data_IF_103535042015
#
_entry.id   IF_103535042015
#
_cell.length_a   1.000
_cell.length_b   1.000
_cell.length_c   1.000
_cell.angle_alpha   90.00
_cell.angle_beta   90.00
_cell.angle_gamma   90.00
#
_symmetry.space_group_name_H-M   'P 1'
#
loop_
_entity.id
_entity.type
_entity.pdbx_description
1 polymer ?
#
# COMPACT_ATOMS: atom_id res chain seq x y z
N UNK A 1 41.44 18.06 -8.87
CA UNK A 1 41.49 16.31 -8.89
C UNK A 1 40.48 15.71 -8.43
N UNK A 2 39.33 16.47 -7.34
CA UNK A 2 38.62 15.56 -6.53
C UNK A 2 37.14 15.65 -7.22
N UNK A 3 37.05 16.18 -8.08
CA UNK A 3 35.22 16.30 -8.60
C UNK A 3 34.96 14.93 -9.72
N UNK A 4 35.75 14.29 -10.00
CA UNK A 4 35.40 13.09 -10.78
C UNK A 4 34.95 11.75 -9.59
N UNK A 5 34.79 11.46 -8.69
CA UNK A 5 34.80 10.29 -7.95
C UNK A 5 33.76 10.41 -7.42
N UNK A 6 33.08 11.59 -6.99
CA UNK A 6 31.46 12.00 -6.55
C UNK A 6 30.12 11.62 -7.10
N UNK A 7 30.21 11.22 -8.54
CA UNK A 7 29.37 10.83 -9.17
C UNK A 7 28.96 9.30 -9.19
N UNK A 8 29.58 8.55 -8.00
CA UNK A 8 29.14 7.54 -7.82
C UNK A 8 28.92 6.68 -6.91
N UNK A 9 28.39 6.97 -6.05
CA UNK A 9 27.49 7.19 -4.86
C UNK A 9 26.12 6.03 -4.74
N UNK A 10 25.66 5.18 -4.54
CA UNK A 10 24.25 4.40 -4.29
C UNK A 10 23.51 4.18 -3.42
N UNK A 11 22.84 4.55 -2.75
CA UNK A 11 22.05 4.16 -1.96
C UNK A 11 21.70 2.74 -1.93
N UNK A 12 21.23 1.62 -0.61
CA UNK A 12 21.35 0.51 -0.91
C UNK A 12 20.18 0.24 0.27
N UNK A 13 18.85 -0.20 -0.21
CA UNK A 13 18.35 -0.63 1.28
C UNK A 13 17.28 -1.49 1.00
N UNK A 14 17.05 -2.11 2.55
CA UNK A 14 16.29 -3.06 2.08
C UNK A 14 15.59 -2.69 3.94
N UNK A 15 14.19 -3.46 3.84
CA UNK A 15 13.35 -3.74 4.58
C UNK A 15 13.08 -4.86 5.61
N UNK A 16 12.43 -4.76 6.36
CA UNK A 16 12.28 -5.95 7.49
C UNK A 16 10.92 -4.94 8.22
N UNK A 17 9.72 -5.80 7.90
CA UNK A 17 8.15 -5.26 8.03
C UNK A 17 7.85 -6.86 8.70
N UNK A 18 7.08 -5.92 9.89
CA UNK A 18 6.50 -6.66 11.30
C UNK A 18 4.37 -6.57 10.98
N UNK A 19 3.66 -7.42 10.47
CA UNK A 19 2.46 -7.12 10.68
C UNK A 19 1.59 -7.70 11.91
N UNK A 20 0.96 -7.34 12.45
CA UNK A 20 0.04 -8.07 13.60
C UNK A 20 -0.83 -8.75 13.06
N UNK A 21 -1.17 -9.81 12.86
CA UNK A 21 -2.29 -10.68 12.37
C UNK A 21 -3.79 -10.83 13.11
N UNK A 22 -4.88 -10.49 12.71
CA UNK A 22 -6.53 -10.10 13.13
C UNK A 22 -6.54 -11.69 12.82
N UNK A 23 -6.24 -12.08 14.19
CA UNK A 23 -6.72 -13.37 14.77
C UNK A 23 -7.84 -13.35 15.63
N UNK A 24 -8.73 -14.42 16.56
CA UNK A 24 -9.44 -14.05 17.21
C UNK A 24 -8.32 -14.60 18.64
N UNK A 25 -7.67 -15.44 18.64
CA UNK A 25 -6.64 -15.92 19.64
C UNK A 25 -5.24 -15.54 19.07
N UNK A 26 -4.18 -15.27 20.21
CA UNK A 26 -2.86 -15.33 20.20
C UNK A 26 -2.24 -16.49 19.57
N UNK A 27 -0.97 -16.37 19.29
CA UNK A 27 -0.06 -17.21 18.11
C UNK A 27 0.03 -18.71 19.11
N UNK A 28 -0.05 -18.82 20.40
CA UNK A 28 0.33 -20.06 21.19
C UNK A 28 -0.75 -20.09 22.51
N UNK A 29 -1.22 -19.17 22.33
CA UNK A 29 -2.83 -19.64 23.52
C UNK A 29 -3.78 -19.25 23.37
N UNK A 30 -5.19 -19.29 23.72
CA UNK A 30 -6.20 -19.34 23.54
C UNK A 30 -6.94 -17.80 24.14
N UNK A 31 -5.93 -16.85 25.09
CA UNK A 31 -5.87 -15.14 25.36
C UNK A 31 -6.39 -14.62 23.83
N UNK A 32 -7.02 -13.79 23.72
CA UNK A 32 -7.82 -12.28 22.96
C UNK A 32 -6.63 -11.63 22.41
N UNK A 33 -6.39 -12.03 20.94
CA UNK A 33 -5.69 -10.43 20.43
C UNK A 33 -6.25 -9.40 20.19
N UNK A 34 -7.49 -9.21 20.61
CA UNK A 34 -8.22 -7.64 20.31
C UNK A 34 -7.72 -6.95 21.52
N UNK A 35 -6.56 -6.98 21.81
CA UNK A 35 -5.65 -5.94 23.09
C UNK A 35 -5.77 -4.65 23.19
N UNK A 36 -6.28 -3.60 22.20
CA UNK A 36 -5.79 -2.80 21.32
C UNK A 36 -6.99 -1.42 22.66
N UNK A 37 -6.28 -0.81 22.95
CA UNK A 37 -7.45 0.27 24.39
C UNK A 37 -7.99 -0.65 25.11
N UNK A 38 -7.48 -1.59 25.64
CA UNK A 38 -8.47 -2.80 26.97
C UNK A 38 -6.73 -2.48 28.23
N UNK A 39 -7.62 -2.85 29.16
CA UNK A 39 -6.98 -2.81 30.57
C UNK A 39 -5.23 -3.25 30.81
N UNK A 40 -4.78 -2.93 30.74
CA UNK A 40 -3.42 -3.62 30.73
C UNK A 40 -3.21 -4.98 31.52
N UNK A 41 -2.56 -5.79 31.27
CA UNK A 41 -2.12 -7.17 31.89
C UNK A 41 -3.99 -7.90 31.73
N UNK A 42 -5.13 -7.56 31.51
CA UNK A 42 -6.12 -8.29 31.23
C UNK A 42 -6.18 -9.62 30.57
N UNK A 43 -5.47 -9.55 28.89
CA UNK A 43 -5.16 -10.41 28.15
C UNK A 43 -3.72 -10.77 27.96
N UNK A 44 -3.85 -11.95 29.37
CA UNK A 44 -2.96 -12.33 29.68
C UNK A 44 -3.07 -14.25 30.00
N UNK A 45 -2.38 -14.80 30.17
CA UNK A 45 -2.46 -15.88 30.52
C UNK A 45 -1.12 -16.94 30.92
N UNK A 46 -0.64 -18.06 31.70
CA UNK A 46 0.63 -19.00 32.02
C UNK A 46 1.23 -18.97 30.58
N UNK A 47 0.73 -19.10 29.33
CA UNK A 47 1.61 -19.46 28.48
C UNK A 47 2.38 -18.36 27.75
N UNK A 48 1.42 -17.15 27.57
CA UNK A 48 1.68 -16.23 27.45
C UNK A 48 2.90 -14.65 28.01
N UNK A 49 2.65 -15.31 29.26
CA UNK A 49 3.51 -15.15 30.22
C UNK A 49 5.02 -16.11 30.64
N UNK A 50 4.34 -17.28 29.65
CA UNK A 50 5.85 -17.84 29.86
C UNK A 50 5.70 -18.69 31.17
N UNK A 51 5.07 -18.50 31.76
CA UNK A 51 5.22 -19.54 33.38
C UNK A 51 5.61 -20.75 32.90
N UNK A 52 6.33 -21.56 34.10
CA UNK A 52 6.51 -22.66 34.05
C UNK A 52 5.64 -23.65 33.89
N UNK A 53 5.83 -25.01 33.11
CA UNK A 53 4.77 -25.94 33.02
C UNK A 53 3.85 -26.03 31.60
N UNK A 54 4.31 -24.21 31.36
CA UNK A 54 2.99 -23.62 29.93
C UNK A 54 3.58 -23.66 29.15
N UNK A 55 2.56 -25.07 28.12
CA UNK A 55 2.85 -25.42 26.88
C UNK A 55 2.47 -24.36 25.46
N UNK A 56 3.44 -24.18 24.28
CA UNK A 56 2.65 -23.20 23.75
C UNK A 56 1.80 -23.99 22.50
N UNK A 57 0.75 -23.67 22.05
CA UNK A 57 -0.12 -24.39 20.76
C UNK A 57 0.19 -23.53 19.85
N UNK A 58 0.49 -23.99 18.36
CA UNK A 58 0.44 -23.12 17.43
C UNK A 58 -1.33 -22.55 16.80
N UNK A 59 -1.55 -21.23 16.27
CA UNK A 59 -2.48 -20.64 16.08
C UNK A 59 -2.39 -21.02 14.62
N UNK A 60 -3.37 -21.47 14.30
CA UNK A 60 -3.17 -22.60 12.59
C UNK A 60 -4.16 -21.23 11.99
N UNK A 61 -4.68 -20.37 12.40
CA UNK A 61 -5.22 -19.45 11.72
C UNK A 61 -4.28 -18.45 11.18
N UNK A 62 -3.43 -18.38 11.97
CA UNK A 62 -2.25 -17.39 11.92
C UNK A 62 -1.46 -17.61 10.74
N UNK A 63 -1.06 -19.13 11.04
CA UNK A 63 -0.46 -20.10 9.90
C UNK A 63 -0.67 -19.70 8.69
N UNK A 64 -2.19 -19.96 8.33
CA UNK A 64 -3.22 -20.00 7.10
C UNK A 64 -2.96 -18.51 6.44
N UNK A 65 -2.92 -17.60 7.55
CA UNK A 65 -2.81 -15.98 7.28
C UNK A 65 -1.76 -15.89 6.75
N UNK A 66 -0.25 -16.12 7.36
CA UNK A 66 1.12 -16.45 6.31
C UNK A 66 1.11 -16.62 5.06
N UNK A 67 0.80 -17.94 5.19
CA UNK A 67 0.90 -18.48 3.90
C UNK A 67 0.08 -17.69 2.77
N UNK A 68 -1.13 -17.02 3.28
CA UNK A 68 -2.11 -16.67 2.09
C UNK A 68 -0.85 -14.92 1.77
N UNK A 69 -0.11 -14.56 2.59
CA UNK A 69 0.78 -13.08 2.56
C UNK A 69 1.86 -14.01 1.69
N UNK A 70 2.08 -15.23 1.93
CA UNK A 70 3.70 -15.59 0.94
C UNK A 70 2.98 -15.77 -0.51
N UNK A 71 2.14 -16.68 -0.49
CA UNK A 71 1.75 -16.82 -1.66
C UNK A 71 1.25 -15.15 -2.59
N UNK A 72 0.64 -14.19 -2.16
CA UNK A 72 0.58 -13.06 -2.83
C UNK A 72 2.15 -12.21 -3.32
N UNK A 73 2.92 -12.32 -2.42
CA UNK A 73 4.49 -12.19 -2.49
C UNK A 73 5.46 -12.75 -3.33
N UNK A 74 4.41 -13.96 -4.26
CA UNK A 74 5.05 -14.91 -4.90
C UNK A 74 5.86 -15.77 -4.15
N UNK A 75 5.67 -15.75 -2.64
CA UNK A 75 7.38 -16.58 -2.21
C UNK A 75 6.84 -17.98 -2.52
N UNK A 76 7.61 -19.14 -2.24
CA UNK A 76 8.08 -20.32 -2.39
C UNK A 76 7.41 -20.90 -1.30
N UNK A 77 6.51 -21.54 -0.16
CA UNK A 77 5.88 -21.95 0.58
C UNK A 77 7.35 -23.46 1.09
N UNK A 78 7.21 -23.61 2.24
CA UNK A 78 8.27 -24.75 2.16
C UNK A 78 7.28 -26.39 2.86
N UNK A 79 8.00 -27.41 2.29
CA UNK A 79 6.80 -28.40 2.32
C UNK A 79 7.15 -28.54 4.08
N UNK A 80 8.11 -28.55 4.64
CA UNK A 80 8.02 -28.44 6.33
C UNK A 80 8.53 -27.27 6.57
N UNK A 81 8.68 -26.99 7.97
CA UNK A 81 8.76 -25.66 8.68
C UNK A 81 8.93 -26.03 10.24
N UNK A 82 9.63 -25.45 10.46
CA UNK A 82 9.96 -25.56 12.25
C UNK A 82 9.45 -23.82 12.67
N UNK A 83 9.47 -23.87 14.45
CA UNK A 83 9.32 -22.79 15.18
C UNK A 83 11.09 -23.03 16.06
N UNK A 84 11.44 -21.79 16.06
CA UNK A 84 12.73 -21.38 16.67
C UNK A 84 12.91 -20.46 18.05
N UNK A 85 13.36 -20.89 19.24
CA UNK A 85 13.46 -20.18 19.86
C UNK A 85 15.27 -18.82 19.81
N UNK A 86 14.51 -17.94 19.82
CA UNK A 86 15.41 -16.43 19.25
C UNK A 86 15.28 -16.00 20.82
N UNK A 87 17.15 -16.07 21.63
CA UNK A 87 16.92 -15.70 22.54
C UNK A 87 17.55 -14.45 22.98
N UNK A 88 16.85 -13.46 23.64
CA UNK A 88 17.42 -12.10 24.04
C UNK A 88 16.87 -11.66 25.26
N UNK A 89 17.36 -10.97 26.21
CA UNK A 89 16.40 -10.91 27.96
C UNK A 89 16.08 -9.29 27.28
N UNK A 90 14.91 -9.01 27.35
CA UNK A 90 14.65 -7.49 27.41
C UNK A 90 13.30 -7.67 28.60
N UNK A 91 12.47 -6.42 28.69
CA UNK A 91 11.65 -6.74 29.57
C UNK A 91 10.56 -7.04 28.98
N UNK A 92 10.09 -6.99 28.03
CA UNK A 92 8.80 -6.78 27.29
C UNK A 92 8.74 -8.64 26.64
N UNK A 93 9.79 -9.19 26.97
CA UNK A 93 9.59 -10.78 26.67
C UNK A 93 9.23 -11.65 27.74
N UNK A 94 8.75 -12.08 28.80
CA UNK A 94 8.37 -12.31 29.91
C UNK A 94 9.17 -14.24 29.93
N UNK A 95 9.08 -14.70 28.46
CA UNK A 95 9.86 -15.92 28.50
C UNK A 95 11.39 -16.10 28.90
N UNK A 96 12.13 -14.82 28.14
CA UNK A 96 13.46 -14.64 27.68
C UNK A 96 13.62 -14.93 26.27
N UNK A 97 12.65 -15.34 25.51
CA UNK A 97 12.94 -15.83 24.17
C UNK A 97 11.88 -15.04 23.51
N UNK A 98 11.88 -15.43 22.51
CA UNK A 98 10.82 -15.25 21.24
C UNK A 98 10.54 -16.07 20.18
N UNK A 99 9.60 -16.87 20.38
CA UNK A 99 9.23 -18.13 19.59
C UNK A 99 8.93 -17.58 17.84
N UNK A 100 10.24 -17.70 17.04
CA UNK A 100 10.35 -17.03 15.67
C UNK A 100 10.65 -18.28 14.94
N UNK A 101 11.43 -18.33 13.34
CA UNK A 101 11.14 -19.08 12.46
C UNK A 101 12.83 -18.48 11.66
N UNK A 102 13.60 -19.40 12.21
CA UNK A 102 15.24 -19.18 11.54
C UNK A 102 15.43 -20.12 10.21
N UNK A 103 15.73 -21.34 10.45
CA UNK A 103 16.67 -21.80 8.87
C UNK A 103 15.40 -22.49 8.64
N UNK A 104 14.50 -22.66 8.86
CA UNK A 104 12.75 -23.50 7.86
C UNK A 104 11.95 -22.62 8.15
N UNK A 105 11.65 -21.24 7.59
CA UNK A 105 10.64 -20.48 7.52
C UNK A 105 9.58 -20.84 6.87
N UNK A 106 8.79 -20.81 7.28
CA UNK A 106 7.44 -21.03 6.16
C UNK A 106 7.48 -20.95 4.73
N UNK A 107 8.46 -19.53 4.51
CA UNK A 107 8.72 -19.36 3.28
C UNK A 107 9.48 -18.24 2.74
N UNK A 108 10.17 -18.90 1.40
CA UNK A 108 11.29 -18.08 0.96
C UNK A 108 11.29 -17.74 -0.54
N UNK A 109 12.28 -16.59 -0.70
CA UNK A 109 12.47 -16.38 -2.30
C UNK A 109 11.19 -15.87 -3.04
N UNK A 110 9.98 -15.03 -2.51
CA UNK A 110 9.02 -14.30 -2.89
C UNK A 110 9.65 -13.22 -3.81
N UNK A 111 9.40 -12.43 -4.39
CA UNK A 111 9.12 -11.01 -5.68
C UNK A 111 8.17 -10.86 -5.79
N UNK A 112 8.23 -9.18 -5.72
CA UNK A 112 6.86 -8.26 -6.42
C UNK A 112 7.60 -7.19 -7.40
N UNK A 113 6.88 -6.78 -8.20
CA UNK A 113 6.93 -5.72 -8.71
C UNK A 113 6.24 -4.27 -8.63
N UNK A 114 7.37 -3.36 -8.43
CA UNK A 114 6.64 -1.68 -8.50
C UNK A 114 6.67 -1.25 -9.84
N UNK A 115 5.46 -0.38 -9.71
CA UNK A 115 5.74 0.35 -11.29
C UNK A 115 5.42 -0.39 -12.44
N UNK A 116 6.26 -0.29 -13.37
CA UNK A 116 6.16 -1.12 -14.61
C UNK A 116 7.25 -2.12 -14.66
N UNK A 117 7.98 -2.21 -13.93
CA UNK A 117 9.28 -2.83 -14.40
C UNK A 117 10.35 -2.93 -13.23
N UNK A 118 10.04 -2.60 -12.30
CA UNK A 118 10.92 -2.61 -10.88
C UNK A 118 10.71 -4.06 -10.12
N UNK A 119 11.28 -5.46 -10.20
CA UNK A 119 11.34 -6.33 -9.10
C UNK A 119 12.37 -5.73 -8.24
N UNK A 120 11.18 -6.31 -6.75
CA UNK A 120 11.74 -6.33 -5.45
C UNK A 120 11.80 -7.70 -5.13
N UNK A 121 13.07 -8.18 -4.44
CA UNK A 121 13.20 -9.78 -4.03
C UNK A 121 12.47 -9.80 -2.38
N UNK A 122 11.98 -10.92 -2.31
CA UNK A 122 11.37 -10.92 -0.66
C UNK A 122 12.41 -11.97 -0.07
N UNK A 123 13.51 -12.07 1.31
CA UNK A 123 14.18 -12.79 1.06
C UNK A 123 13.13 -13.92 2.07
N UNK A 124 12.60 -13.96 2.71
CA UNK A 124 11.72 -14.61 3.51
C UNK A 124 10.36 -13.60 4.22
N UNK A 125 9.54 -14.69 4.27
CA UNK A 125 7.97 -14.50 5.24
C UNK A 125 7.56 -15.17 6.03
N UNK A 126 8.36 -14.89 7.68
CA UNK A 126 8.26 -15.94 8.76
C UNK A 126 7.18 -15.23 9.60
N UNK A 127 6.83 -16.42 10.91
CA UNK A 127 5.90 -16.20 11.56
C UNK A 127 6.65 -16.04 12.75
N UNK A 128 6.40 -15.18 14.11
CA UNK A 128 6.72 -14.74 15.13
C UNK A 128 5.66 -14.65 16.07
N UNK A 129 6.24 -14.24 17.76
CA UNK A 129 4.83 -13.86 18.62
C UNK A 129 5.23 -12.45 18.72
N UNK A 130 4.27 -11.41 18.75
CA UNK A 130 4.99 -10.09 19.24
C UNK A 130 5.09 -10.22 21.04
N UNK A 131 5.84 -8.72 21.25
CA UNK A 131 6.58 -8.78 22.51
C UNK A 131 5.49 -7.82 23.23
N UNK A 132 5.74 -7.66 24.60
CA UNK A 132 4.61 -6.63 25.67
C UNK A 132 5.26 -5.13 25.33
N UNK A 133 4.35 -4.30 26.00
CA UNK A 133 4.51 -3.11 25.63
C UNK A 133 4.93 -2.42 26.83
N UNK A 134 6.39 -2.06 26.42
CA UNK A 134 7.09 -1.10 27.73
C UNK A 134 6.02 0.84 27.73
N UNK A 135 6.09 1.18 28.60
CA UNK A 135 5.30 2.46 29.12
C UNK A 135 6.19 3.06 30.21
N UNK A 136 7.27 3.97 29.14
CA UNK A 136 8.12 5.02 30.31
C UNK A 136 7.27 6.36 31.10
N UNK A 137 7.38 6.06 32.81
CA UNK A 137 6.41 6.83 33.30
C UNK A 137 7.63 7.48 34.44
N UNK A 138 8.22 9.13 33.64
CA UNK A 138 9.34 9.23 35.20
C UNK A 138 9.78 8.35 35.39
N UNK A 139 11.07 7.43 36.16
CA UNK A 139 11.71 6.89 36.43
C UNK A 139 11.09 5.74 36.56
N UNK A 140 10.00 5.16 36.06
CA UNK A 140 9.30 3.94 36.14
C UNK A 140 9.75 3.48 34.62
N UNK A 141 9.42 2.45 34.55
CA UNK A 141 8.95 1.29 33.15
C UNK A 141 7.46 0.49 33.54
N UNK A 142 6.74 0.65 33.21
CA UNK A 142 5.47 -0.25 33.39
C UNK A 142 5.47 -0.92 32.10
N UNK A 143 4.86 -2.28 32.08
CA UNK A 143 5.04 -3.36 31.25
C UNK A 143 3.39 -4.17 31.31
N UNK A 144 2.90 -3.96 30.06
CA UNK A 144 1.70 -4.36 29.80
C UNK A 144 2.46 -5.58 28.37
N UNK A 145 1.74 -7.28 28.90
CA UNK A 145 1.91 -7.94 28.31
C UNK A 145 0.52 -8.71 27.74
N UNK A 146 -0.34 -7.33 27.59
CA UNK A 146 -1.40 -7.68 26.30
C UNK A 146 -0.96 -8.00 25.06
N UNK A 147 -0.09 -7.17 24.44
CA UNK A 147 0.33 -7.78 23.41
C UNK A 147 0.98 -9.10 23.57
N UNK A 148 1.76 -9.33 23.99
CA UNK A 148 2.91 -10.38 24.36
C UNK A 148 2.31 -11.47 23.44
N UNK A 149 2.56 -12.35 22.52
CA UNK A 149 2.33 -13.65 21.99
C UNK A 149 1.05 -13.20 21.01
N UNK A 150 0.80 -11.64 20.29
CA UNK A 150 0.12 -11.50 19.43
C UNK A 150 0.90 -12.45 17.62
N UNK A 151 0.32 -12.60 17.08
CA UNK A 151 0.51 -13.04 15.92
C UNK A 151 1.15 -12.14 15.10
N UNK A 152 2.30 -12.31 14.74
CA UNK A 152 3.26 -11.44 13.77
C UNK A 152 3.44 -11.93 12.79
N UNK A 153 4.07 -11.26 11.71
CA UNK A 153 4.10 -11.60 10.43
C UNK A 153 5.34 -11.00 10.20
N UNK A 154 6.75 -11.53 9.99
CA UNK A 154 7.84 -10.50 9.54
C UNK A 154 8.16 -10.66 8.12
N UNK A 155 8.30 -10.12 7.23
CA UNK A 155 8.64 -9.45 6.02
C UNK A 155 9.95 -8.98 5.76
N UNK A 156 10.61 -10.12 5.23
CA UNK A 156 12.32 -9.37 4.68
C UNK A 156 12.75 -9.41 3.75
N UNK A 157 12.78 -8.38 3.13
CA UNK A 157 13.58 -7.91 1.68
C UNK A 157 14.37 -7.88 1.50
N UNK A 158 15.19 -8.58 0.24
CA UNK A 158 16.40 -7.87 -0.20
C UNK A 158 16.78 -6.61 -0.52
N UNK A 159 17.91 -6.10 -0.67
CA UNK A 159 18.23 -4.53 -0.62
C UNK A 159 18.33 -4.28 -1.72
N UNK A 160 17.23 -4.70 -2.69
CA UNK A 160 17.12 -3.80 -3.71
C UNK A 160 16.33 -2.59 -3.89
N UNK A 161 15.99 -1.64 -2.89
CA UNK A 161 15.68 -0.39 -3.31
C UNK A 161 17.31 0.47 -3.54
N UNK A 162 16.86 1.44 -3.87
CA UNK A 162 17.71 2.49 -4.54
C UNK A 162 17.30 4.34 -3.88
N UNK A 163 16.22 4.25 -3.50
CA UNK A 163 15.61 5.62 -3.54
C UNK A 163 14.36 5.67 -2.77
N UNK A 164 14.02 6.43 -1.68
CA UNK A 164 12.46 6.71 -0.65
C UNK A 164 11.36 6.37 -1.67
N UNK A 165 11.10 6.94 -2.87
CA UNK A 165 9.76 6.40 -3.86
C UNK A 165 9.09 5.68 -3.98
N UNK A 166 10.67 4.65 -4.43
CA UNK A 166 10.41 2.76 -4.71
C UNK A 166 9.73 2.40 -3.36
N UNK A 167 10.92 2.48 -2.15
CA UNK A 167 10.36 2.48 -0.93
C UNK A 167 8.49 2.84 -0.51
N UNK A 168 8.40 4.12 -0.45
CA UNK A 168 7.27 4.23 -0.65
C UNK A 168 5.62 3.37 -1.19
N UNK A 169 6.12 3.21 -2.40
CA UNK A 169 5.21 2.63 -3.10
C UNK A 169 5.09 1.28 -2.85
N UNK A 170 6.08 0.93 -2.69
CA UNK A 170 6.00 -1.12 -2.20
C UNK A 170 5.33 -1.13 -0.59
N UNK A 171 5.23 0.17 -0.21
CA UNK A 171 4.52 -0.27 1.73
C UNK A 171 3.26 -0.19 0.96
N UNK A 172 3.14 0.87 0.68
CA UNK A 172 1.45 1.37 -0.10
C UNK A 172 0.87 0.14 -1.03
N UNK A 173 1.63 -0.56 -1.73
CA UNK A 173 0.73 -1.81 -2.41
C UNK A 173 1.21 -2.56 -1.50
N UNK A 174 1.78 -3.40 -0.44
CA UNK A 174 1.77 -4.01 0.51
C UNK A 174 1.08 -4.07 1.43
N UNK A 175 0.83 -3.03 1.96
CA UNK A 175 -0.51 -2.35 2.58
C UNK A 175 -1.97 -2.74 2.12
N UNK A 176 -2.11 -2.32 0.92
CA UNK A 176 -3.33 -2.86 0.13
C UNK A 176 -3.23 -4.13 0.01
N UNK A 177 -2.62 -5.24 -0.07
CA UNK A 177 -2.88 -6.40 -0.39
C UNK A 177 -2.84 -6.63 0.66
N UNK A 178 -2.53 -6.70 1.98
CA UNK A 178 -2.54 -7.46 3.55
C UNK A 178 -4.45 -7.33 3.59
N UNK A 179 -4.82 -5.73 3.26
CA UNK A 179 -5.81 -5.77 3.67
C UNK A 179 -6.70 -6.18 2.94
N UNK A 180 -6.52 -6.59 1.73
CA UNK A 180 -7.36 -7.60 0.26
C UNK A 180 -7.55 -8.00 0.78
N UNK A 181 -6.18 -9.01 1.64
CA UNK A 181 -6.42 -10.35 2.38
C UNK A 181 -6.85 -10.70 3.19
N UNK A 182 -7.89 -9.71 4.04
CA UNK A 182 -8.01 -9.58 5.46
C UNK A 182 -7.63 -10.03 6.76
N UNK A 183 -6.04 -10.14 6.33
CA UNK A 183 -5.46 -10.77 7.37
C UNK A 183 -5.06 -9.82 8.49
N UNK A 184 -5.11 -8.69 8.20
CA UNK A 184 -4.85 -7.62 9.50
C UNK A 184 -5.08 -6.26 8.44
N UNK A 185 -5.56 -5.48 9.46
CA UNK A 185 -5.62 -3.59 9.29
C UNK A 185 -4.25 -3.17 8.77
N UNK A 186 -3.15 -3.82 9.29
CA UNK A 186 -1.69 -3.52 8.71
C UNK A 186 -1.98 -1.41 9.14
N UNK A 187 -2.44 -0.95 10.07
CA UNK A 187 -2.19 -0.03 10.21
C UNK A 187 -1.25 0.40 11.47
N UNK A 188 -0.21 2.01 10.73
CA UNK A 188 1.12 2.31 11.68
C UNK A 188 0.81 2.74 12.84
N UNK A 189 -0.21 3.75 12.74
CA UNK A 189 -0.50 4.34 14.09
C UNK A 189 -1.04 3.88 15.31
N UNK A 190 -1.66 2.40 15.04
CA UNK A 190 -1.78 1.82 16.00
C UNK A 190 -0.94 0.57 16.32
N UNK A 191 0.54 0.57 15.00
CA UNK A 191 1.69 -0.24 15.41
C UNK A 191 1.04 -1.98 15.30
N UNK A 192 0.26 -2.05 13.89
CA UNK A 192 -0.06 -3.06 13.58
C UNK A 192 0.89 -3.65 12.11
N UNK A 193 0.99 -2.65 11.60
CA UNK A 193 2.07 -2.58 10.89
C UNK A 193 3.60 -2.03 11.39
N UNK A 194 4.60 -2.32 11.54
CA UNK A 194 5.66 -1.56 11.93
C UNK A 194 7.15 -2.05 10.59
N UNK A 195 7.92 -0.91 10.42
CA UNK A 195 8.79 -1.21 9.94
C UNK A 195 9.88 -0.51 10.22
N UNK A 196 11.53 -1.25 9.55
CA UNK A 196 12.67 -0.91 9.84
C UNK A 196 13.41 -1.34 8.67
N UNK A 197 13.89 0.30 8.11
CA UNK A 197 14.32 0.68 6.65
C UNK A 197 16.02 0.58 7.44
N UNK A 198 16.58 -0.84 6.51
CA UNK A 198 18.14 -0.85 6.35
C UNK A 198 18.92 -0.18 5.23
N UNK A 199 19.49 0.96 5.80
CA UNK A 199 20.35 1.70 5.05
C UNK A 199 21.82 1.79 4.79
N UNK A 200 22.47 1.66 3.30
CA UNK A 200 23.96 1.49 3.35
C UNK A 200 24.01 2.47 2.21
N UNK A 201 25.31 2.92 1.32
CA UNK A 201 25.58 3.42 0.60
C UNK A 201 27.12 2.88 -0.25
N UNK A 202 26.80 2.56 -1.32
CA UNK A 202 28.03 1.92 -1.72
C UNK A 202 28.50 2.61 -2.99
N UNK A 203 29.64 2.49 -3.66
CA UNK A 203 29.88 2.85 -4.92
C UNK A 203 29.60 1.83 -6.30
N UNK A 204 28.49 2.63 -7.02
CA UNK A 204 28.10 2.65 -7.79
C UNK A 204 28.73 1.25 -8.63
N UNK A 205 28.48 -0.01 -8.98
CA UNK A 205 29.19 -1.36 -9.19
C UNK A 205 30.33 -1.63 -8.39
N UNK A 206 30.38 -1.12 -6.64
CA UNK A 206 31.10 -2.01 -5.91
C UNK A 206 30.68 -2.91 -5.26
N UNK A 207 31.36 -3.31 -4.75
CA UNK A 207 31.21 -4.27 -3.27
C UNK A 207 29.83 -3.59 -2.54
N UNK A 208 29.13 -4.22 -1.79
CA UNK A 208 27.96 -3.63 -0.60
C UNK A 208 29.02 -3.15 0.43
N UNK A 209 28.37 -2.20 0.81
CA UNK A 209 29.43 -1.81 2.15
C UNK A 209 29.41 -2.58 3.43
N UNK A 210 30.09 -2.62 4.47
CA UNK A 210 30.61 -3.04 5.28
C UNK A 210 29.75 -2.70 6.66
N UNK A 211 28.66 -2.11 6.35
CA UNK A 211 27.75 -1.21 7.52
C UNK A 211 26.48 -1.42 6.91
N UNK A 212 25.63 -1.19 7.59
CA UNK A 212 23.76 -1.10 7.50
C UNK A 212 23.62 -0.13 8.99
N UNK A 213 22.71 0.78 8.78
CA UNK A 213 22.22 1.69 9.65
C UNK A 213 20.61 1.38 10.00
N UNK A 214 19.96 0.77 10.96
CA UNK A 214 18.76 0.48 10.51
C UNK A 214 17.79 1.77 11.28
N UNK A 215 16.89 2.05 10.42
CA UNK A 215 15.82 3.23 11.03
C UNK A 215 14.95 2.90 11.55
N UNK A 216 13.93 2.75 13.05
CA UNK A 216 13.13 2.59 13.74
C UNK A 216 12.43 3.79 14.09
N UNK A 217 11.18 3.25 14.73
CA UNK A 217 10.07 4.30 15.41
C UNK A 217 9.69 5.46 14.41
N UNK A 218 9.28 5.05 13.03
CA UNK A 218 8.65 5.22 11.77
C UNK A 218 6.82 4.98 12.44
N UNK A 219 5.98 6.11 12.05
CA UNK A 219 4.51 5.51 12.18
C UNK A 219 3.84 5.95 11.07
N UNK A 220 4.43 6.32 9.80
CA UNK A 220 3.56 6.73 8.53
C UNK A 220 4.47 6.64 7.52
N UNK A 221 4.33 6.15 6.10
CA UNK A 221 4.96 6.32 5.00
C UNK A 221 5.26 7.37 4.60
N UNK A 222 5.36 8.65 4.96
CA UNK A 222 5.48 9.80 4.48
C UNK A 222 6.79 9.79 5.85
N UNK A 223 6.21 9.67 7.07
CA UNK A 223 8.15 9.68 7.65
C UNK A 223 9.59 8.72 7.25
N UNK A 224 8.34 7.75 7.05
CA UNK A 224 9.70 6.55 6.00
C UNK A 224 10.28 7.02 5.08
N UNK A 225 9.89 7.96 3.57
CA UNK A 225 10.46 8.56 2.91
C UNK A 225 11.21 9.92 3.49
N UNK A 226 11.24 10.67 4.67
CA UNK A 226 11.52 11.72 5.08
C UNK A 226 12.79 11.10 5.76
N UNK A 227 13.02 10.08 6.32
CA UNK A 227 13.90 9.29 7.30
C UNK A 227 14.80 8.64 6.44
N UNK A 228 14.68 8.23 5.49
CA UNK A 228 15.25 7.31 4.43
C UNK A 228 16.12 8.46 3.84
N UNK A 229 15.47 9.53 2.90
CA UNK A 229 15.87 10.87 2.67
C UNK A 229 17.02 11.32 3.02
N UNK A 230 17.42 11.67 4.74
CA UNK A 230 17.55 12.57 5.58
C UNK A 230 18.80 11.13 6.05
N UNK A 231 18.76 10.43 6.08
CA UNK A 231 19.86 9.13 6.05
C UNK A 231 20.58 9.23 5.20
N UNK A 232 20.65 8.95 3.79
CA UNK A 232 20.65 8.93 2.37
C UNK A 232 22.07 10.17 2.38
N UNK A 233 21.22 11.23 2.72
CA UNK A 233 21.75 13.03 2.60
C UNK A 233 23.38 11.97 3.93
N UNK A 234 23.37 12.05 5.46
CA UNK A 234 23.60 11.91 5.90
C UNK A 234 24.83 10.93 6.22
N UNK A 235 24.96 9.58 5.36
CA UNK A 235 25.81 8.94 4.99
C UNK A 235 26.52 9.47 3.81
N UNK A 236 26.06 10.38 2.82
CA UNK A 236 26.84 10.56 1.47
C UNK A 236 28.06 11.61 1.98
N UNK A 237 27.20 12.70 3.11
CA UNK A 237 28.18 13.74 3.63
C UNK A 237 29.53 13.22 4.64
N UNK A 238 29.19 11.94 5.34
CA UNK A 238 30.15 10.82 6.21
C UNK A 238 31.08 10.78 4.64
N UNK A 239 30.75 10.37 3.82
CA UNK A 239 31.81 9.30 2.93
C UNK A 239 32.26 10.16 2.30
N UNK A 240 32.27 11.61 2.19
CA UNK A 240 32.46 12.57 1.47
C UNK A 240 33.94 13.20 2.02
N UNK A 241 33.64 13.30 3.78
CA UNK A 241 34.85 13.68 4.54
C UNK A 241 35.55 12.60 4.53
N UNK A 242 35.77 11.26 4.09
CA UNK A 242 36.30 9.60 4.41
C UNK A 242 35.94 9.12 6.01
N UNK A 243 34.74 9.66 6.41
CA UNK A 243 34.46 8.89 7.48
C UNK A 243 33.06 8.10 6.64
N UNK A 244 33.73 6.57 7.17
CA UNK A 244 32.83 4.96 7.00
C UNK A 244 31.68 5.70 8.31
N UNK A 245 30.21 5.37 7.77
CA UNK A 245 29.19 5.46 9.22
C UNK A 245 29.33 4.48 9.90
N UNK A 246 28.70 4.45 11.34
CA UNK A 246 29.35 3.28 12.08
C UNK A 246 27.53 2.20 12.08
N UNK A 247 27.90 0.89 12.16
CA UNK A 247 26.77 0.26 11.87
C UNK A 247 26.00 0.19 13.25
N UNK A 248 24.42 1.06 13.43
CA UNK A 248 23.83 1.91 14.36
C UNK A 248 22.12 1.31 14.00
N UNK A 249 21.93 1.30 15.33
CA UNK A 249 19.85 2.14 15.26
C UNK A 249 19.82 3.12 15.35
N UNK A 250 18.92 3.64 14.72
CA UNK A 250 18.38 5.11 14.67
C UNK A 250 17.38 5.35 14.86
N UNK A 251 16.51 6.26 15.44
CA UNK A 251 15.47 6.93 15.72
C UNK A 251 14.83 8.13 14.36
N UNK A 252 14.13 8.38 14.43
CA UNK A 252 13.28 9.66 13.32
C UNK A 252 13.20 10.82 14.65
N UNK A 253 13.06 12.00 14.34
CA UNK A 253 12.45 13.07 14.81
C UNK A 253 11.50 13.34 14.04
N UNK A 254 10.10 13.09 14.21
CA UNK A 254 9.35 14.13 13.22
C UNK A 254 9.12 15.44 13.12
N UNK A 255 9.41 16.35 14.27
CA UNK A 255 9.45 17.75 14.13
C UNK A 255 10.74 18.24 14.10
N UNK A 256 11.98 17.64 13.78
CA UNK A 256 13.26 18.43 13.81
C UNK A 256 13.81 17.96 12.51
N UNK A 257 12.42 16.57 11.77
CA UNK A 257 12.79 15.70 10.47
C UNK A 257 14.29 15.31 10.29
N UNK A 258 14.70 14.81 11.54
CA UNK A 258 15.91 14.14 11.43
C UNK A 258 15.98 12.42 11.78
N UNK A 259 17.07 11.88 11.95
CA UNK A 259 17.83 10.83 12.50
C UNK A 259 18.84 10.87 13.65
N UNK A 260 18.02 10.11 14.84
CA UNK A 260 19.53 10.44 15.49
C UNK A 260 19.80 8.89 16.03
N UNK A 261 21.11 9.21 16.94
CA UNK A 261 21.45 7.45 17.34
C UNK A 261 20.74 7.30 18.65
N UNK A 262 20.10 6.39 18.55
CA UNK A 262 19.58 5.21 19.92
C UNK A 262 20.25 4.28 20.23
N UNK A 263 20.87 3.53 19.98
CA UNK A 263 21.67 2.17 20.11
C UNK A 263 23.42 2.38 18.86
N UNK A 264 24.68 2.02 19.20
CA UNK A 264 25.84 1.79 18.05
C UNK A 264 25.24 -0.24 18.64
N UNK A 265 25.56 -0.82 17.21
CA UNK A 265 25.72 -2.53 17.47
C UNK A 265 27.33 -2.11 17.58
N UNK A 266 27.88 -2.46 18.33
CA UNK A 266 29.42 -3.16 18.37
C UNK A 266 29.59 -4.41 17.74
N UNK A 267 28.76 -5.26 17.94
CA UNK A 267 28.72 -6.78 17.17
C UNK A 267 27.36 -7.28 17.32
N UNK A 268 27.06 -8.09 16.07
CA UNK A 268 26.27 -8.90 16.06
C UNK A 268 25.62 -9.39 17.14
N UNK A 269 24.24 -9.45 17.71
CA UNK A 269 23.73 -10.44 18.75
C UNK A 269 23.50 -11.75 17.86
N UNK A 270 24.57 -12.51 18.50
CA UNK A 270 24.05 -14.06 18.58
C UNK A 270 22.90 -14.69 19.63
N UNK A 271 21.83 -14.62 18.94
CA UNK A 271 20.18 -14.92 19.31
C UNK A 271 20.43 -16.10 20.17
N UNK A 272 21.61 -17.25 19.20
CA UNK A 272 21.61 -18.01 19.36
C UNK A 272 20.65 -19.31 19.75
N UNK A 273 19.89 -19.40 18.21
CA UNK A 273 18.55 -19.75 18.09
C UNK A 273 18.86 -21.41 18.06
N UNK A 274 17.53 -21.75 18.59
CA UNK A 274 17.81 -23.82 18.66
C UNK A 274 15.94 -23.59 18.05
N UNK A 275 15.55 -24.93 18.19
CA UNK A 275 13.95 -25.39 17.49
C UNK A 275 13.17 -25.21 18.83
N UNK A 276 12.23 -24.96 18.84
CA UNK A 276 10.99 -24.47 19.92
C UNK A 276 10.63 -26.44 20.37
N UNK A 277 11.13 -26.91 21.54
CA UNK A 277 11.25 -28.10 21.63
C UNK A 277 10.02 -28.86 22.03
N UNK A 278 8.88 -27.69 22.38
CA UNK A 278 7.45 -27.95 22.49
C UNK A 278 6.36 -28.06 21.42
N UNK A 279 6.98 -27.38 20.14
CA UNK A 279 6.24 -27.41 19.08
C UNK A 279 6.53 -28.29 17.78
N UNK A 280 5.62 -29.34 17.55
CA UNK A 280 6.78 -30.34 16.70
C UNK A 280 6.50 -29.66 15.12
N UNK A 281 7.81 -29.77 14.42
CA UNK A 281 7.48 -29.82 12.67
C UNK A 281 6.07 -29.82 11.99
N UNK A 282 5.59 -28.56 11.11
CA UNK A 282 5.11 -28.66 10.48
C UNK A 282 5.30 -29.19 9.00
N UNK A 283 4.28 -29.80 8.78
CA UNK A 283 4.11 -30.08 7.33
C UNK A 283 2.89 -29.82 6.46
N UNK A 284 3.31 -28.84 5.38
CA UNK A 284 2.34 -28.98 4.74
C UNK A 284 1.90 -29.81 3.24
N UNK A 285 1.09 -30.32 3.18
CA UNK A 285 0.51 -30.86 1.70
C UNK A 285 -0.33 -30.09 1.04
N UNK A 286 0.38 -30.63 -0.38
CA UNK A 286 -0.14 -30.32 -1.28
C UNK A 286 -2.16 -29.24 -1.45
N UNK A 287 -2.83 -30.50 -1.05
CA UNK A 287 -4.42 -30.66 -0.79
C UNK A 287 -5.01 -29.46 0.21
N UNK A 288 -4.09 -29.19 1.38
CA UNK A 288 -3.50 -27.92 2.51
C UNK A 288 -3.22 -27.03 1.85
N UNK A 289 -2.63 -26.68 0.83
CA UNK A 289 -1.93 -25.38 0.68
C UNK A 289 -2.83 -25.10 -0.68
N UNK A 290 -3.76 -26.03 -1.06
CA UNK A 290 -4.55 -25.47 -2.17
C UNK A 290 -5.73 -25.12 -1.91
N UNK A 291 -6.33 -25.53 -1.09
CA UNK A 291 -7.39 -24.87 -0.02
C UNK A 291 -6.69 -23.46 0.02
N UNK A 292 -5.80 -23.17 0.63
CA UNK A 292 -5.88 -21.59 1.35
C UNK A 292 -5.38 -20.96 -0.05
N UNK A 293 -4.79 -21.50 -0.94
CA UNK A 293 -4.92 -20.38 -2.50
C UNK A 293 -6.12 -20.45 -3.00
N UNK A 294 -7.12 -21.17 -3.14
CA UNK A 294 -8.33 -21.09 -3.30
C UNK A 294 -9.30 -19.45 -3.01
N UNK A 295 -8.94 -19.67 -1.73
CA UNK A 295 -9.38 -18.93 -0.93
C UNK A 295 -8.81 -17.09 -0.85
N UNK A 296 -7.61 -16.56 -1.42
CA UNK A 296 -7.36 -15.67 -1.64
C UNK A 296 -8.08 -15.10 -2.85
N UNK A 297 -8.31 -13.94 -2.67
CA UNK A 297 -8.74 -13.04 -3.58
C UNK A 297 -8.36 -12.14 -4.80
N UNK A 298 -9.00 -11.98 -5.81
CA UNK A 298 -8.25 -11.09 -6.58
C UNK A 298 -7.37 -10.08 -5.91
N UNK A 299 -6.11 -10.15 -6.59
CA UNK A 299 -5.23 -9.10 -5.13
C UNK A 299 -5.14 -7.79 -6.56
N UNK A 300 -4.41 -6.45 -5.76
CA UNK A 300 -4.84 -5.15 -6.44
C UNK A 300 -4.34 -5.45 -7.96
N UNK A 301 -3.07 -5.95 -7.98
CA UNK A 301 -2.03 -5.64 -9.47
C UNK A 301 -3.11 -6.27 -10.26
N UNK A 302 -3.89 -7.65 -9.81
CA UNK A 302 -4.41 -8.17 -11.02
C UNK A 302 -5.84 -7.49 -11.37
N UNK A 303 -6.27 -7.41 -10.12
CA UNK A 303 -7.34 -6.46 -10.69
C UNK A 303 -6.91 -5.25 -10.97
N UNK A 304 -6.54 -4.15 -11.44
CA UNK A 304 -5.55 -3.43 -11.94
C UNK A 304 -5.38 -3.80 -13.53
N UNK A 305 -4.94 -4.78 -13.78
CA UNK A 305 -4.50 -5.47 -15.05
C UNK A 305 -6.07 -5.77 -15.69
N UNK A 306 -6.87 -6.29 -14.81
CA UNK A 306 -8.08 -6.48 -15.09
C UNK A 306 -8.86 -5.39 -16.20
N UNK A 307 -8.74 -3.93 -14.96
CA UNK A 307 -9.69 -2.97 -15.16
C UNK A 307 -8.90 -1.85 -16.37
N UNK A 308 -7.81 -2.45 -16.49
CA UNK A 308 -7.14 -2.30 -17.92
C UNK A 308 -7.75 -2.77 -19.57
N UNK A 309 -7.47 -3.88 -19.67
CA UNK A 309 -7.91 -4.85 -20.19
C UNK A 309 -9.26 -5.05 -20.76
N UNK A 310 -9.74 -5.24 -19.77
CA UNK A 310 -11.38 -5.24 -19.64
C UNK A 310 -12.28 -4.27 -19.82
N UNK A 311 -12.35 -3.21 -19.08
CA UNK A 311 -12.67 -1.86 -18.51
C UNK A 311 -12.39 -1.21 -19.63
N UNK A 312 -10.67 -0.56 -20.04
CA UNK A 312 -10.20 -0.18 -20.91
C UNK A 312 -10.11 1.73 -20.18
N UNK A 313 -10.07 1.46 -18.89
CA UNK A 313 -9.79 2.22 -17.58
C UNK A 313 -8.14 2.86 -17.79
N UNK A 314 -8.17 4.34 -17.70
CA UNK A 314 -6.69 4.73 -17.39
C UNK A 314 -6.00 3.81 -16.43
N UNK A 315 -4.82 3.45 -16.43
CA UNK A 315 -3.52 2.66 -15.37
C UNK A 315 -4.18 4.12 -14.18
N UNK A 316 -3.94 5.23 -13.82
CA UNK A 316 -4.25 6.06 -12.86
C UNK A 316 -4.95 5.84 -12.58
N UNK A 317 -6.66 5.90 -12.75
CA UNK A 317 -7.65 5.31 -12.40
C UNK A 317 -7.90 4.17 -11.81
N UNK A 318 -7.28 3.34 -12.27
CA UNK A 318 -7.45 1.58 -12.11
C UNK A 318 -6.91 1.42 -10.72
N UNK A 319 -5.65 2.32 -10.42
CA UNK A 319 -4.97 2.26 -9.56
C UNK A 319 -5.27 3.21 -8.45
N UNK A 320 -6.05 4.48 -8.28
CA UNK A 320 -7.00 4.76 -7.95
C UNK A 320 -7.87 4.02 -7.11
N UNK A 321 -8.95 3.35 -7.93
CA UNK A 321 -10.07 2.91 -7.31
C UNK A 321 -9.38 1.51 -6.56
N UNK A 322 -8.44 0.38 -7.17
CA UNK A 322 -7.98 -0.22 -6.19
C UNK A 322 -7.12 -0.30 -5.23
N UNK A 323 -7.16 1.25 -4.55
CA UNK A 323 -6.14 1.69 -3.69
C UNK A 323 -7.34 0.80 -2.11
N UNK A 324 -8.22 0.61 -2.58
CA UNK A 324 -9.66 0.34 -1.34
C UNK A 324 -10.51 -0.67 -1.89
N UNK A 325 -10.28 -2.32 -1.52
CA UNK A 325 -11.67 -3.25 -1.35
C UNK A 325 -12.96 -2.63 -1.75
N UNK A 326 -13.32 -1.73 -1.05
CA UNK A 326 -14.79 -1.66 -0.75
C UNK A 326 -15.53 -0.91 -1.88
N UNK A 327 -14.73 0.12 -2.59
CA UNK A 327 -14.27 0.93 -3.66
C UNK A 327 -14.50 0.39 -4.81
N UNK A 328 -13.23 -0.70 -4.78
CA UNK A 328 -13.31 -1.73 -6.39
C UNK A 328 -14.69 -2.49 -6.30
N UNK A 329 -15.18 -3.21 -5.27
CA UNK A 329 -16.18 -3.80 -5.29
C UNK A 329 -17.58 -2.62 -5.53
N UNK A 330 -17.68 -2.01 -4.98
CA UNK A 330 -18.54 -1.15 -5.79
C UNK A 330 -18.67 -0.68 -7.27
N UNK A 331 -17.35 -0.36 -7.58
CA UNK A 331 -17.29 -0.10 -8.68
C UNK A 331 -17.63 -0.62 -9.62
N UNK A 332 -17.26 -2.00 -9.28
CA UNK A 332 -17.72 -3.03 -10.44
C UNK A 332 -19.12 -3.49 -10.40
N UNK A 333 -19.67 -3.58 -9.02
CA UNK A 333 -21.07 -3.58 -9.54
C UNK A 333 -22.42 -2.21 -9.69
N UNK A 334 -21.90 -1.43 -10.30
CA UNK A 334 -21.92 -0.12 -10.42
C UNK A 334 -22.07 -0.17 -11.70
N UNK A 335 -20.75 -0.29 -12.46
CA UNK A 335 -20.73 -0.69 -14.27
C UNK A 335 -21.29 -1.81 -14.51
N UNK A 336 -22.00 -2.93 -13.64
CA UNK A 336 -22.81 -4.02 -14.03
C UNK A 336 -24.01 -3.51 -14.20
N UNK A 337 -24.54 -2.80 -12.98
CA UNK A 337 -25.82 -2.29 -13.03
C UNK A 337 -26.37 -1.10 -14.35
N UNK A 338 -25.15 0.19 -14.32
CA UNK A 338 -25.38 0.91 -15.14
C UNK A 338 -25.45 0.49 -16.26
N UNK A 339 -24.60 -0.42 -17.01
CA UNK A 339 -24.60 -1.07 -18.42
C UNK A 339 -26.01 -1.75 -18.79
N UNK A 340 -26.68 -2.20 -17.53
CA UNK A 340 -27.63 -3.32 -17.50
C UNK A 340 -28.76 -2.83 -17.82
N UNK A 341 -28.70 -1.19 -17.11
CA UNK A 341 -29.76 -0.49 -17.46
C UNK A 341 -30.36 0.15 -18.47
N UNK A 342 -28.63 0.74 -19.36
CA UNK A 342 -29.00 1.52 -20.15
C UNK A 342 -29.33 0.71 -21.97
N UNK A 343 -29.68 -0.78 -21.54
CA UNK A 343 -29.81 -1.62 -22.52
C UNK A 343 -29.42 -1.59 -23.96
N UNK A 344 -28.18 -0.91 -23.71
CA UNK A 344 -27.25 -0.99 -25.34
C UNK A 344 -27.52 0.19 -25.87
N UNK A 345 -28.86 0.90 -25.63
CA UNK A 345 -28.69 2.04 -26.66
C UNK A 345 -28.42 3.74 -26.26
N UNK A 346 -27.44 3.34 -25.37
CA UNK A 346 -26.75 4.81 -25.40
C UNK A 346 -25.01 4.18 -26.24
N UNK A 347 -24.82 4.77 -27.08
CA UNK A 347 -23.52 4.77 -27.89
C UNK A 347 -22.26 5.63 -26.96
N UNK A 348 -22.74 5.49 -25.55
CA UNK A 348 -21.54 6.14 -24.84
C UNK A 348 -20.19 5.61 -25.11
N UNK A 349 -19.36 6.12 -25.73
CA UNK A 349 -18.27 5.48 -25.67
C UNK A 349 -17.47 5.62 -24.08
N UNK A 350 -16.98 4.52 -24.01
CA UNK A 350 -16.25 4.45 -22.21
C UNK A 350 -16.76 4.50 -21.24
N UNK A 351 -18.53 3.89 -20.92
CA UNK A 351 -18.80 4.11 -19.97
C UNK A 351 -18.68 3.99 -18.18
N UNK A 352 -17.50 2.71 -18.42
CA UNK A 352 -16.41 2.62 -17.45
C UNK A 352 -15.64 3.53 -17.01
N UNK A 353 -14.96 4.31 -18.18
CA UNK A 353 -13.91 5.30 -17.56
C UNK A 353 -15.13 6.47 -17.14
N UNK A 354 -16.02 6.79 -17.21
CA UNK A 354 -17.03 7.84 -16.69
C UNK A 354 -17.54 7.14 -15.42
N UNK A 355 -17.89 5.75 -15.06
CA UNK A 355 -18.53 5.84 -14.04
C UNK A 355 -17.31 5.95 -12.77
N UNK A 356 -16.00 5.08 -13.29
CA UNK A 356 -14.68 5.31 -12.80
C UNK A 356 -14.33 6.97 -12.14
N UNK A 357 -14.09 8.11 -12.95
CA UNK A 357 -14.43 9.20 -13.10
C UNK A 357 -15.40 10.02 -12.12
N UNK A 358 -16.96 9.66 -12.10
CA UNK A 358 -17.58 9.58 -10.70
C UNK A 358 -17.20 9.67 -9.55
N UNK A 359 -16.55 8.38 -9.20
CA UNK A 359 -16.42 7.65 -8.06
C UNK A 359 -15.26 8.79 -7.24
N UNK A 360 -14.16 8.38 -8.19
CA UNK A 360 -12.82 9.23 -7.85
C UNK A 360 -12.99 10.51 -7.94
N UNK A 361 -13.60 11.44 -8.49
CA UNK A 361 -14.00 12.69 -8.34
C UNK A 361 -14.96 13.14 -7.37
N UNK A 362 -15.45 12.00 -6.65
CA UNK A 362 -16.47 12.39 -5.47
C UNK A 362 -17.85 13.03 -6.31
N UNK A 363 -17.86 13.09 -7.39
CA UNK A 363 -19.54 13.59 -8.52
C UNK A 363 -20.46 12.53 -7.63
N UNK A 364 -20.57 11.68 -7.80
CA UNK A 364 -21.45 10.35 -6.79
C UNK A 364 -20.81 9.69 -5.64
N UNK A 365 -21.16 9.77 -4.55
CA UNK A 365 -20.39 8.91 -3.44
C UNK A 365 -21.26 7.73 -3.46
N UNK A 366 -20.14 6.90 -2.90
CA UNK A 366 -20.37 5.10 -2.80
C UNK A 366 -20.81 4.60 -1.72
N UNK A 367 -20.78 5.92 -0.32
CA UNK A 367 -21.72 5.63 0.45
C UNK A 367 -23.39 5.74 -0.26
N UNK A 368 -23.81 6.24 -1.43
CA UNK A 368 -25.34 5.58 -2.14
C UNK A 368 -25.33 4.34 -2.30
N UNK A 369 -26.61 4.08 -1.83
CA UNK A 369 -27.13 2.79 -2.58
C UNK A 369 -26.84 2.37 -4.27
N UNK A 370 -26.59 1.35 -4.69
CA UNK A 370 -26.18 1.45 -6.41
C UNK A 370 -27.31 1.61 -6.73
N UNK A 371 -28.55 2.02 -6.69
CA UNK A 371 -29.99 2.28 -7.41
C UNK A 371 -29.72 3.42 -6.89
N UNK A 372 -29.76 4.03 -6.12
CA UNK A 372 -29.31 5.65 -6.31
C UNK A 372 -28.21 6.38 -6.85
N UNK A 373 -27.17 5.43 -7.32
CA UNK A 373 -25.87 5.71 -7.58
C UNK A 373 -26.36 5.32 -9.21
N UNK A 374 -26.91 4.38 -9.53
CA UNK A 374 -27.23 3.94 -10.97
C UNK A 374 -27.78 5.29 -11.63
N UNK A 375 -29.34 5.72 -10.77
CA UNK A 375 -29.95 6.45 -11.57
C UNK A 375 -29.04 8.12 -11.73
N UNK A 376 -28.30 8.34 -10.54
CA UNK A 376 -27.66 9.25 -11.12
C UNK A 376 -26.57 9.94 -11.84
N UNK A 377 -26.04 8.14 -12.29
CA UNK A 377 -24.65 7.86 -13.25
C UNK A 377 -25.82 8.07 -14.42
N UNK A 378 -26.30 7.30 -14.68
CA UNK A 378 -27.61 7.66 -16.20
C UNK A 378 -27.87 9.13 -16.58
N UNK A 379 -28.27 9.58 -15.11
CA UNK A 379 -28.77 11.53 -15.63
C UNK A 379 -27.56 12.07 -16.41
N UNK A 380 -26.11 11.67 -15.80
CA UNK A 380 -24.92 12.22 -16.11
C UNK A 380 -24.53 11.82 -17.39
N UNK A 381 -24.75 10.38 -17.93
CA UNK A 381 -24.53 10.04 -19.14
C UNK A 381 -25.51 10.33 -20.41
N UNK A 382 -26.41 10.67 -19.85
CA UNK A 382 -27.57 10.71 -20.90
C UNK A 382 -27.28 12.01 -21.63
N UNK A 383 -27.21 12.18 -22.60
CA UNK A 383 -27.24 13.22 -23.37
C UNK A 383 -28.04 14.27 -22.99
N UNK A 384 -27.68 15.91 -22.80
CA UNK A 384 -28.48 16.83 -22.39
C UNK A 384 -29.29 16.83 -23.54
N UNK A 385 -30.86 17.26 -23.09
CA UNK A 385 -31.93 17.47 -24.11
C UNK A 385 -31.62 18.84 -24.46
N UNK A 386 -30.71 19.23 -25.65
CA UNK A 386 -30.33 20.63 -26.07
C UNK A 386 -32.01 21.18 -26.62
N UNK A 387 -32.39 21.42 -25.57
CA UNK A 387 -33.61 23.00 -26.60
C UNK A 387 -33.17 23.61 -27.67
N UNK A 388 -33.33 23.40 -29.08
CA UNK A 388 -32.51 23.42 -30.72
C UNK A 388 -33.20 24.88 -31.00
N UNK A 389 -34.47 25.71 -30.23
CA UNK A 389 -35.11 26.77 -30.77
C UNK A 389 -34.17 27.84 -29.51
N UNK A 390 -33.92 27.32 -28.37
CA UNK A 390 -32.98 28.58 -27.60
C UNK A 390 -31.46 28.30 -27.62
N UNK A 391 -31.01 27.24 -28.48
CA UNK A 391 -29.96 27.53 -28.33
C UNK A 391 -29.87 28.07 -29.94
N UNK A 392 -30.76 28.14 -31.11
CA UNK A 392 -30.52 28.28 -32.20
C UNK A 392 -30.64 30.42 -31.88
N UNK A 393 -31.62 30.48 -30.94
CA UNK A 393 -31.29 31.77 -30.64
C UNK A 393 -30.28 32.60 -30.26
N UNK A 394 -29.41 32.06 -28.82
CA UNK A 394 -28.33 32.04 -28.75
C UNK A 394 -27.36 32.58 -29.78
N UNK A 395 -27.49 31.41 -30.87
CA UNK A 395 -26.01 31.24 -32.01
C UNK A 395 -26.37 32.37 -32.38
N UNK A 396 -27.83 33.16 -33.14
CA UNK A 396 -27.76 34.03 -33.50
C UNK A 396 -27.12 35.23 -33.08
N UNK A 397 -27.75 35.48 -31.54
CA UNK A 397 -26.81 36.53 -30.99
C UNK A 397 -25.52 36.57 -30.75
N UNK A 398 -25.08 35.62 -30.49
CA UNK A 398 -23.42 35.24 -30.96
C UNK A 398 -22.83 35.57 -32.38
N UNK A 399 -23.66 35.10 -33.09
CA UNK A 399 -23.29 35.74 -34.73
C UNK A 399 -23.08 37.28 -34.60
N UNK A 400 -24.56 37.68 -34.02
CA UNK A 400 -24.92 39.36 -34.36
C UNK A 400 -23.48 40.38 -33.27
N UNK A 401 -22.91 39.80 -32.15
CA UNK A 401 -22.03 40.13 -30.98
C UNK A 401 -20.92 39.80 -31.34
N UNK A 402 -20.52 38.91 -32.72
CA UNK A 402 -19.06 39.10 -32.53
C UNK A 402 -18.27 39.05 -34.46
N UNK A 403 -19.46 40.18 -34.78
CA UNK A 403 -19.12 39.67 -36.46
C UNK A 403 -17.64 39.81 -36.99
N UNK A 404 -17.00 40.48 -36.23
CA UNK A 404 -15.30 40.09 -36.97
C UNK A 404 -14.78 38.86 -36.55
N UNK A 405 -15.18 38.02 -35.87
CA UNK A 405 -14.69 36.55 -35.42
C UNK A 405 -15.70 36.01 -36.64
N UNK A 406 -17.00 35.95 -36.71
CA UNK A 406 -17.60 35.39 -38.61
C UNK A 406 -16.56 36.12 -39.21
N UNK A 407 -16.45 37.20 -39.51
CA UNK A 407 -15.88 37.61 -40.96
C UNK A 407 -14.60 36.55 -40.95
N UNK A 408 -13.36 36.73 -39.85
CA UNK A 408 -12.59 35.70 -40.05
C UNK A 408 -12.73 34.64 -40.05
N UNK A 409 -13.40 33.62 -39.53
CA UNK A 409 -14.07 32.23 -40.27
C UNK A 409 -14.31 32.48 -41.63
N UNK A 410 -15.34 33.17 -41.83
CA UNK A 410 -15.36 33.28 -43.68
C UNK A 410 -14.19 33.34 -44.49
N UNK A 411 -13.32 34.48 -43.90
CA UNK A 411 -12.36 34.26 -44.38
C UNK A 411 -11.38 33.05 -44.52
N UNK A 412 -11.66 32.10 -44.19
CA UNK A 412 -11.06 30.75 -44.01
C UNK A 412 -10.23 30.44 -42.64
N UNK A 413 -10.08 31.10 -41.89
CA UNK A 413 -9.89 30.66 -39.97
C UNK A 413 -10.22 29.86 -39.33
N UNK A 414 -10.23 28.83 -40.08
CA UNK A 414 -11.08 27.67 -38.97
C UNK A 414 -11.06 27.37 -37.46
N UNK A 415 -10.09 27.92 -37.19
CA UNK A 415 -9.99 28.03 -35.45
C UNK A 415 -10.73 28.98 -35.03
N UNK A 416 -11.32 30.12 -35.94
CA UNK A 416 -12.31 31.25 -35.37
C UNK A 416 -13.53 30.92 -34.77
N UNK A 417 -14.05 29.71 -35.39
CA UNK A 417 -15.38 29.07 -34.87
C UNK A 417 -14.88 28.45 -33.23
N UNK A 418 -13.82 27.66 -33.16
CA UNK A 418 -13.84 27.68 -31.39
C UNK A 418 -14.20 28.50 -30.26
N UNK A 419 -13.85 30.06 -30.96
CA UNK A 419 -14.15 31.15 -30.10
C UNK A 419 -15.73 31.19 -29.93
N UNK A 420 -16.23 31.25 -31.13
CA UNK A 420 -17.70 31.21 -31.17
C UNK A 420 -18.52 30.18 -30.19
N UNK A 421 -18.10 28.77 -30.09
CA UNK A 421 -18.20 27.92 -29.96
C UNK A 421 -18.53 28.03 -28.03
N UNK A 422 -17.58 28.94 -27.47
CA UNK A 422 -16.97 28.76 -25.96
C UNK A 422 -18.21 30.21 -25.34
N UNK A 423 -18.58 31.07 -26.28
CA UNK A 423 -19.39 32.05 -26.14
C UNK A 423 -20.47 31.45 -26.32
N UNK A 424 -21.02 30.84 -27.25
CA UNK A 424 -22.30 30.15 -27.24
C UNK A 424 -22.44 29.48 -26.15
N UNK A 425 -21.54 28.44 -25.64
CA UNK A 425 -22.01 27.73 -24.02
C UNK A 425 -21.36 28.34 -22.99
N UNK A 426 -20.89 29.61 -23.13
CA UNK A 426 -20.81 30.23 -21.70
C UNK A 426 -22.82 30.79 -21.99
N UNK A 427 -22.66 31.60 -22.29
CA UNK A 427 -24.45 31.86 -22.79
C UNK A 427 -25.66 31.35 -22.52
N UNK A 428 -25.62 30.13 -23.16
CA UNK A 428 -26.45 28.94 -22.96
C UNK A 428 -26.02 28.21 -21.52
N UNK A 429 -25.68 28.74 -20.46
CA UNK A 429 -24.58 28.08 -19.30
C UNK A 429 -24.75 26.32 -19.17
N UNK A 430 -23.62 25.58 -20.31
CA UNK A 430 -23.86 24.39 -20.21
C UNK A 430 -24.94 23.57 -20.90
N UNK A 431 -26.20 23.95 -20.95
CA UNK A 431 -27.09 23.44 -21.32
C UNK A 431 -27.59 22.26 -22.97
N UNK A 432 -26.56 22.82 -23.74
CA UNK A 432 -26.25 21.93 -25.20
C UNK A 432 -24.60 21.52 -24.92
N UNK A 433 -24.48 20.21 -25.43
CA UNK A 433 -23.34 19.91 -26.39
C UNK A 433 -22.10 20.69 -26.96
N UNK A 434 -21.39 20.53 -26.46
CA UNK A 434 -20.31 21.51 -27.67
C UNK A 434 -20.42 21.02 -29.19
N UNK A 435 -20.52 19.49 -28.87
CA UNK A 435 -20.61 19.19 -30.67
C UNK A 435 -21.70 19.34 -31.35
N UNK A 436 -22.80 19.44 -30.79
CA UNK A 436 -24.05 20.18 -30.97
C UNK A 436 -24.33 21.83 -31.36
N UNK A 437 -23.14 22.61 -30.75
CA UNK A 437 -23.17 23.68 -30.79
C UNK A 437 -22.24 23.93 -32.04
N UNK A 438 -21.30 23.08 -32.17
CA UNK A 438 -20.26 23.33 -33.20
C UNK A 438 -20.94 23.17 -34.91
N UNK A 439 -21.63 22.02 -34.66
CA UNK A 439 -22.77 21.37 -35.89
C UNK A 439 -24.32 22.40 -35.93
N UNK A 440 -24.60 22.88 -35.33
CA UNK A 440 -25.33 23.97 -35.66
C UNK A 440 -24.85 25.65 -36.21
N UNK A 441 -23.77 25.82 -35.64
CA UNK A 441 -22.82 27.50 -35.61
C UNK A 441 -22.78 26.75 -36.91
N UNK A 442 -21.52 25.75 -37.59
CA UNK A 442 -21.86 25.51 -38.93
C UNK A 442 -22.60 25.82 -40.04
N UNK A 443 -23.54 25.37 -39.57
CA UNK A 443 -25.04 24.89 -40.38
C UNK A 443 -25.64 26.78 -40.21
N UNK A 444 -25.50 27.69 -39.44
CA UNK A 444 -25.78 28.82 -39.31
C UNK A 444 -24.40 29.96 -40.19
N UNK A 445 -23.87 29.57 -40.36
CA UNK A 445 -22.23 30.59 -40.97
C UNK A 445 -22.36 30.25 -42.32
N UNK A 446 -22.83 28.80 -42.76
CA UNK A 446 -22.49 28.50 -44.25
C UNK A 446 -21.64 27.50 -44.47
#
# INVERSE_FOLDING_TARGET
MESKTMDKLEPVIGLEIHIELSTKSKMFCQCSSDYFGKEPNSHVCPVCLGLPGALPVPNKKAIEYLIKIARALNCKINKTSKFDRKHYFYPDLPKGYQISQYDEPISVNGKVYIGKDKQIRITRVHMEEDTGKLIHTGNKTLIDFNRSGVPLVEIVTEPDFSNSDDVKIFLEDLQTTIRYLNVSDADMEKGSMRLEPNISIKKKNGKMADYKVEIKNINSFKFVKKAIDYEIKRQIELLKKGITPKQETRGFDEKLQKTYTQRIKEQAHDYRYFPEPDIPPMVFSKDYLNRIFSDIPELPNKRIERYIKDFKIKYTDAYILTRNKIMSDYFEQAIEKVIKRLNNDVKTQNIEQSIANFIINKKIPISLSLEEFTNRAIKLLSPKETDINLLNNVIKDVIKNNEKVVFDYKKGKQNAIMFLVGQVMKNIKGKAEAKVVLSELKKELG
#
